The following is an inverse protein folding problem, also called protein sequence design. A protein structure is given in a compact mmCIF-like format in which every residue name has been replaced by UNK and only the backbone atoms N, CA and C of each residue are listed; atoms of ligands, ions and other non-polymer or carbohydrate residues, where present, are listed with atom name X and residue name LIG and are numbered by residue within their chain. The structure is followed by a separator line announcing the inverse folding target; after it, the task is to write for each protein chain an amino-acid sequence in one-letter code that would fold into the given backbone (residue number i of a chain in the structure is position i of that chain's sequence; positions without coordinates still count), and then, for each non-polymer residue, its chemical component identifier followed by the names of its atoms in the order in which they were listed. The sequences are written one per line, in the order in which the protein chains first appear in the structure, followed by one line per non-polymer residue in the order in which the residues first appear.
data_IF_023007946272
#
_entry.id   IF_023007946272
#
_cell.length_a   1.000
_cell.length_b   1.000
_cell.length_c   1.000
_cell.angle_alpha   90.00
_cell.angle_beta   90.00
_cell.angle_gamma   90.00
#
_symmetry.space_group_name_H-M   'P 1'
#
loop_
_entity.id
_entity.type
_entity.pdbx_description
1 polymer ?
#
# COMPACT_ATOMS: atom_id res chain seq x y z
N UNK A 1 -43.40 -4.82 -29.66
CA UNK A 1 -42.40 -5.01 -29.97
C UNK A 1 -41.17 -4.37 -29.42
N UNK A 2 -40.27 -4.78 -28.19
CA UNK A 2 -39.36 -3.67 -27.65
C UNK A 2 -38.38 -4.05 -27.87
N UNK A 3 -36.98 -2.98 -28.88
CA UNK A 3 -36.01 -3.13 -28.72
C UNK A 3 -35.07 -1.96 -28.10
N UNK A 4 -34.03 -2.47 -27.43
CA UNK A 4 -32.66 -1.53 -27.38
C UNK A 4 -32.61 -0.32 -25.89
N UNK A 5 -32.47 -1.37 -24.96
CA UNK A 5 -31.77 -0.86 -23.89
C UNK A 5 -30.68 -1.80 -23.87
N UNK A 6 -29.34 -2.01 -23.83
CA UNK A 6 -28.01 -2.54 -23.79
C UNK A 6 -27.06 -1.79 -24.20
N UNK A 7 -26.57 -0.53 -23.03
CA UNK A 7 -25.36 0.22 -23.30
C UNK A 7 -25.02 0.76 -21.75
N UNK A 8 -25.84 0.52 -20.72
CA UNK A 8 -25.73 1.42 -19.71
C UNK A 8 -25.23 0.36 -18.28
N UNK A 9 -24.07 -0.81 -18.22
CA UNK A 9 -23.64 -1.56 -17.33
C UNK A 9 -22.20 -1.68 -17.05
N UNK A 10 -21.50 -0.43 -18.13
CA UNK A 10 -19.67 -1.07 -18.00
C UNK A 10 -18.56 -0.02 -17.44
N UNK A 11 -19.53 0.98 -17.02
CA UNK A 11 -19.06 2.04 -16.39
C UNK A 11 -18.54 2.25 -15.41
N UNK A 12 -19.90 1.66 -14.43
CA UNK A 12 -19.19 1.94 -12.75
C UNK A 12 -18.42 1.19 -11.85
N UNK A 13 -17.81 0.25 -12.87
CA UNK A 13 -16.82 -0.67 -11.49
C UNK A 13 -15.38 0.05 -11.75
N UNK A 14 -14.70 0.42 -12.88
CA UNK A 14 -13.96 0.90 -13.02
C UNK A 14 -13.21 1.97 -11.81
N UNK A 15 -14.27 3.13 -11.12
CA UNK A 15 -13.62 3.74 -10.25
C UNK A 15 -13.81 3.36 -9.10
N UNK A 16 -14.46 2.64 -8.49
CA UNK A 16 -14.98 1.99 -7.32
C UNK A 16 -13.61 1.37 -7.24
N UNK A 17 -13.22 0.35 -8.36
CA UNK A 17 -11.82 -0.24 -8.13
C UNK A 17 -10.81 0.78 -7.72
N UNK A 18 -10.37 1.18 -8.39
CA UNK A 18 -9.50 3.31 -8.98
C UNK A 18 -9.61 3.36 -7.36
N UNK A 19 -10.40 3.82 -6.57
CA UNK A 19 -10.46 4.16 -5.21
C UNK A 19 -10.12 3.54 -4.29
N UNK A 20 -10.69 2.25 -4.23
CA UNK A 20 -10.31 0.94 -3.21
C UNK A 20 -8.93 0.43 -3.74
N UNK A 21 -7.87 0.63 -4.56
CA UNK A 21 -6.52 0.34 -4.76
C UNK A 21 -6.27 0.99 -4.32
N UNK A 22 -6.26 2.89 -4.67
CA UNK A 22 -5.40 3.94 -4.86
C UNK A 22 -5.30 4.11 -2.55
N UNK A 23 -7.00 3.24 -2.32
CA UNK A 23 -6.89 3.68 -0.51
C UNK A 23 -5.96 2.82 0.07
N UNK A 24 -5.79 1.17 -0.40
CA UNK A 24 -5.26 0.15 -0.06
C UNK A 24 -3.68 0.64 -0.39
N UNK A 25 -3.30 1.65 -1.37
CA UNK A 25 -2.09 1.78 -1.98
C UNK A 25 -1.22 3.08 -0.58
N UNK A 26 -2.56 4.12 -0.02
CA UNK A 26 -1.61 4.91 0.99
C UNK A 26 -2.02 4.64 2.21
N UNK A 27 -2.99 3.63 2.73
CA UNK A 27 -2.71 2.51 4.16
C UNK A 27 -1.41 2.22 3.73
N UNK A 28 -1.02 1.24 2.61
CA UNK A 28 0.23 0.46 2.57
C UNK A 28 1.44 1.72 2.74
N UNK A 29 1.30 2.37 2.32
CA UNK A 29 2.41 3.45 2.45
C UNK A 29 2.71 4.05 3.68
N UNK A 30 1.62 4.52 4.39
CA UNK A 30 1.74 4.82 5.48
C UNK A 30 2.07 3.66 6.49
N UNK A 31 1.67 2.83 6.70
CA UNK A 31 2.09 1.33 7.66
C UNK A 31 3.78 1.33 7.26
N UNK A 32 4.21 1.40 6.06
CA UNK A 32 5.81 1.49 5.67
C UNK A 32 6.31 2.96 6.08
N UNK A 33 5.68 3.84 6.08
CA UNK A 33 6.64 4.97 6.13
C UNK A 33 6.88 5.13 8.17
N UNK A 34 5.35 4.53 8.76
CA UNK A 34 5.64 4.39 10.18
C UNK A 34 6.55 3.45 10.86
N UNK A 35 6.39 1.63 9.73
CA UNK A 35 7.42 1.02 10.40
C UNK A 35 8.63 0.99 10.10
N UNK A 36 9.28 2.38 9.27
CA UNK A 36 10.63 2.83 8.97
C UNK A 36 10.91 4.13 10.32
N UNK A 37 10.01 4.89 10.48
CA UNK A 37 10.24 5.64 11.48
C UNK A 37 10.57 5.04 12.69
N UNK A 38 9.32 4.12 13.03
CA UNK A 38 9.96 3.20 14.06
C UNK A 38 11.30 2.17 14.09
N UNK A 39 11.58 1.81 13.41
CA UNK A 39 12.97 1.43 13.11
C UNK A 39 14.25 2.54 13.24
N UNK A 40 13.71 3.98 12.84
CA UNK A 40 15.18 4.76 13.50
C UNK A 40 14.97 5.03 14.68
N UNK A 41 13.59 4.96 15.34
CA UNK A 41 13.44 5.79 16.51
C UNK A 41 13.31 4.98 17.76
N UNK A 42 13.05 3.48 17.37
CA UNK A 42 13.64 2.48 18.77
C UNK A 42 14.35 1.37 18.09
N UNK A 43 13.76 0.66 16.99
CA UNK A 43 14.86 -0.58 16.93
C UNK A 43 14.33 -1.33 15.67
N UNK A 44 14.75 -2.04 14.70
CA UNK A 44 14.22 -3.10 13.64
C UNK A 44 13.16 -4.06 14.42
N UNK A 45 13.16 -4.63 15.78
CA UNK A 45 12.29 -5.87 16.36
C UNK A 45 10.99 -5.19 15.63
N UNK A 46 11.16 -3.80 16.94
CA UNK A 46 9.70 -2.73 17.02
C UNK A 46 9.47 -2.45 15.69
N UNK A 47 10.18 -1.98 14.49
CA UNK A 47 9.29 -1.86 13.08
C UNK A 47 8.81 -3.53 12.78
N UNK A 48 9.59 -4.54 12.71
CA UNK A 48 8.49 -5.61 12.29
C UNK A 48 7.69 -5.83 13.23
N UNK A 49 7.61 -5.93 14.56
CA UNK A 49 6.29 -6.02 15.12
C UNK A 49 5.15 -5.48 14.63
N UNK A 50 4.98 -4.20 14.67
CA UNK A 50 4.85 -3.31 13.99
C UNK A 50 4.33 -3.66 12.45
N UNK A 51 5.11 -3.77 11.98
CA UNK A 51 4.38 -4.48 10.43
C UNK A 51 3.44 -5.66 10.07
N UNK A 52 4.14 -6.24 11.15
CA UNK A 52 3.22 -7.86 11.05
C UNK A 52 1.81 -8.01 11.87
N UNK A 53 1.91 -6.90 12.49
CA UNK A 53 0.21 -6.67 12.96
C UNK A 53 -0.44 -6.02 12.01
N UNK A 54 0.10 -5.46 11.42
CA UNK A 54 -0.40 -4.72 9.49
C UNK A 54 -1.03 -5.79 8.65
N UNK A 55 -0.31 -6.97 8.94
CA UNK A 55 -0.31 -8.04 8.34
C UNK A 55 0.27 -7.85 6.50
N UNK A 56 1.58 -6.81 7.12
CA UNK A 56 2.15 -6.57 5.67
C UNK A 56 3.37 -8.21 5.71
N UNK A 57 3.54 -8.07 4.40
CA UNK A 57 4.19 -9.43 3.91
C UNK A 57 5.54 -9.22 3.97
N UNK A 58 6.03 -10.60 4.84
CA UNK A 58 7.94 -10.69 5.11
C UNK A 58 8.72 -10.13 4.33
N UNK A 59 8.38 -10.38 2.69
CA UNK A 59 9.06 -9.89 2.07
C UNK A 59 8.86 -8.51 1.59
N UNK A 60 8.43 -7.76 1.99
CA UNK A 60 8.00 -5.94 2.36
C UNK A 60 8.76 -5.74 3.48
N UNK A 61 8.64 -6.33 4.23
CA UNK A 61 9.16 -5.97 5.55
C UNK A 61 10.97 -6.10 5.76
N UNK A 62 11.23 -7.13 4.98
CA UNK A 62 12.76 -7.18 4.49
C UNK A 62 12.89 -6.02 3.47
N UNK A 63 12.21 -6.04 2.89
CA UNK A 63 12.74 -4.79 1.54
C UNK A 63 12.97 -3.46 2.16
N UNK A 64 11.82 -3.18 3.52
CA UNK A 64 11.61 -1.74 3.23
C UNK A 64 12.55 -1.29 4.49
N UNK A 65 12.85 -2.50 5.62
CA UNK A 65 13.63 -2.32 6.40
C UNK A 65 14.88 -2.69 6.02
N UNK A 66 15.59 -3.69 5.25
CA UNK A 66 17.05 -3.44 5.04
C UNK A 66 17.66 -2.82 3.72
N UNK A 67 16.91 -1.80 3.50
CA UNK A 67 17.02 -0.58 2.39
C UNK A 67 16.26 0.69 2.69
N UNK A 68 16.59 0.92 3.82
CA UNK A 68 15.73 2.49 3.94
C UNK A 68 16.74 3.40 3.09
N UNK A 69 17.80 3.08 2.68
CA UNK A 69 18.56 4.05 1.91
C UNK A 69 18.05 4.16 0.20
N UNK A 70 17.17 3.08 -0.16
CA UNK A 70 16.99 3.18 -1.57
C UNK A 70 15.92 4.04 -1.94
N UNK A 71 15.36 4.71 -0.45
CA UNK A 71 14.31 5.66 -0.45
C UNK A 71 14.75 7.07 -0.72
N UNK A 72 15.52 7.12 -0.37
CA UNK A 72 16.74 8.65 -0.79
C UNK A 72 17.56 9.05 -2.31
N UNK A 73 17.46 7.76 -3.22
CA UNK A 73 17.45 8.28 -4.75
C UNK A 73 16.90 8.36 -5.52
N UNK A 74 15.27 8.21 -4.87
CA UNK A 74 13.89 8.92 -6.03
C UNK A 74 14.00 10.40 -5.78
N UNK A 75 14.67 10.83 -5.34
CA UNK A 75 14.68 12.27 -5.36
C UNK A 75 15.72 12.70 -6.33
N UNK A 76 15.97 12.37 -7.29
CA UNK A 76 16.83 13.55 -8.20
C UNK A 76 15.39 13.34 -9.77
#
# INVERSE_FOLDING_TARGET
MNPDQSADSLEQTGSELAISYQRRDARQKDIVDLGIALQQRSNTMSAIKYMRSQEVSNEVIERVLTEPGRRRSWSV
#
